data_IF_133337322096
#
_entry.id   IF_133337322096
#
_cell.length_a   1.000
_cell.length_b   1.000
_cell.length_c   1.000
_cell.angle_alpha   90.00
_cell.angle_beta   90.00
_cell.angle_gamma   90.00
#
_symmetry.space_group_name_H-M   'P 1'
#
loop_
_entity.id
_entity.type
_entity.pdbx_description
1 polymer ?
#
# COMPACT_ATOMS: atom_id res chain seq x y z
N UNK A 1 -43.05 85.61 13.49
CA UNK A 1 -41.81 84.94 14.64
C UNK A 1 -41.81 83.67 14.34
N UNK A 2 -40.25 83.14 14.52
CA UNK A 2 -40.12 81.47 14.17
C UNK A 2 -40.67 80.21 14.13
N UNK A 3 -40.41 79.26 13.81
CA UNK A 3 -39.43 78.86 13.69
C UNK A 3 -39.38 77.52 12.24
N UNK A 4 -38.39 77.49 11.88
CA UNK A 4 -38.13 76.34 10.73
C UNK A 4 -37.80 75.44 11.86
N UNK A 5 -37.74 73.96 11.06
CA UNK A 5 -37.04 72.74 11.93
C UNK A 5 -37.39 71.36 10.64
N UNK A 6 -36.23 71.53 10.00
CA UNK A 6 -35.91 70.39 8.96
C UNK A 6 -36.59 69.11 9.85
N UNK A 7 -36.77 68.04 9.67
CA UNK A 7 -36.87 66.88 9.98
C UNK A 7 -36.94 65.48 9.03
N UNK A 8 -35.88 65.62 8.37
CA UNK A 8 -35.24 64.32 7.70
C UNK A 8 -33.68 64.09 6.98
N UNK A 9 -32.65 64.24 8.60
CA UNK A 9 -31.13 63.21 8.36
C UNK A 9 -31.17 62.07 8.71
N UNK A 10 -32.06 61.92 9.83
CA UNK A 10 -31.66 60.63 10.88
C UNK A 10 -32.11 59.25 10.23
N UNK A 11 -33.09 59.20 9.74
CA UNK A 11 -33.15 57.43 9.29
C UNK A 11 -32.12 57.20 7.91
N UNK A 12 -31.35 57.77 6.97
CA UNK A 12 -30.78 57.51 6.23
C UNK A 12 -28.98 57.29 7.23
N UNK A 13 -29.00 58.07 8.27
CA UNK A 13 -27.53 57.97 8.27
C UNK A 13 -27.56 56.85 9.90
N UNK A 14 -28.67 56.37 10.45
CA UNK A 14 -28.60 55.17 10.99
C UNK A 14 -28.30 53.95 10.10
N UNK A 15 -29.30 54.26 8.38
CA UNK A 15 -29.24 52.77 7.48
C UNK A 15 -28.07 52.85 7.31
N UNK A 16 -27.06 53.95 6.74
CA UNK A 16 -25.28 54.43 6.25
C UNK A 16 -24.76 53.50 7.57
N UNK A 17 -25.17 53.67 8.71
CA UNK A 17 -23.88 53.54 9.91
C UNK A 17 -24.41 51.63 10.09
N UNK A 18 -25.60 51.46 10.28
CA UNK A 18 -25.85 50.03 10.54
C UNK A 18 -25.30 49.21 9.27
N UNK A 19 -25.37 49.64 7.70
CA UNK A 19 -24.71 48.81 6.77
C UNK A 19 -23.13 49.15 6.52
N UNK A 20 -22.49 50.00 7.40
CA UNK A 20 -20.77 50.11 7.35
C UNK A 20 -20.71 49.12 8.94
N UNK A 21 -21.18 48.93 9.52
CA UNK A 21 -21.14 48.29 10.84
C UNK A 21 -21.52 46.34 10.63
N UNK A 22 -22.53 46.39 9.59
CA UNK A 22 -22.64 45.06 9.03
C UNK A 22 -21.41 44.57 7.81
N UNK A 23 -21.19 45.51 7.00
CA UNK A 23 -19.66 45.42 6.40
C UNK A 23 -18.51 45.06 7.19
N UNK A 24 -18.21 45.65 8.26
CA UNK A 24 -17.00 45.45 9.14
C UNK A 24 -16.95 44.15 9.81
N UNK A 25 -18.42 43.89 10.04
CA UNK A 25 -18.50 42.80 10.69
C UNK A 25 -18.09 41.48 9.92
N UNK A 26 -18.86 41.62 8.61
CA UNK A 26 -18.90 40.26 7.53
C UNK A 26 -17.08 40.40 7.24
N UNK A 27 -16.63 41.32 6.85
CA UNK A 27 -15.77 41.70 6.81
C UNK A 27 -14.46 41.08 8.08
N UNK A 28 -14.59 41.06 8.97
CA UNK A 28 -13.87 40.83 10.30
C UNK A 28 -14.52 39.27 10.81
N UNK A 29 -15.57 38.75 9.91
CA UNK A 29 -15.80 37.20 10.39
C UNK A 29 -15.41 36.82 9.25
N UNK A 30 -14.90 36.99 7.73
CA UNK A 30 -14.17 36.26 7.04
C UNK A 30 -12.46 36.91 6.73
N UNK A 31 -12.10 37.84 7.48
CA UNK A 31 -10.72 37.68 8.22
C UNK A 31 -10.34 36.72 9.08
N UNK A 32 -11.15 36.42 10.70
CA UNK A 32 -10.76 35.38 10.79
C UNK A 32 -11.18 34.37 9.75
N UNK A 33 -12.09 34.10 9.48
CA UNK A 33 -12.42 32.87 8.73
C UNK A 33 -11.24 32.24 7.99
N UNK A 34 -10.56 33.00 7.00
CA UNK A 34 -9.43 33.63 6.14
C UNK A 34 -8.53 33.06 7.14
N UNK A 35 -8.21 34.31 8.06
CA UNK A 35 -7.23 33.68 8.76
C UNK A 35 -7.49 32.52 9.73
N UNK A 36 -8.00 31.76 10.51
CA UNK A 36 -7.87 30.20 10.64
C UNK A 36 -8.08 29.35 9.58
N UNK A 37 -8.84 29.70 8.44
CA UNK A 37 -8.31 28.69 6.90
C UNK A 37 -6.85 28.83 6.73
N UNK A 38 -5.94 29.82 6.95
CA UNK A 38 -4.82 30.40 6.61
C UNK A 38 -3.88 29.48 7.72
N UNK A 39 -4.05 29.41 8.97
CA UNK A 39 -4.00 29.07 10.31
C UNK A 39 -4.26 27.14 9.90
N UNK A 40 -4.94 26.92 9.37
CA UNK A 40 -5.44 25.66 9.34
C UNK A 40 -4.25 25.00 8.19
N UNK A 41 -4.47 25.62 6.87
CA UNK A 41 -3.69 25.15 6.00
C UNK A 41 -2.41 25.78 5.02
N UNK A 42 -1.43 26.60 6.00
CA UNK A 42 0.18 27.02 6.14
C UNK A 42 0.29 26.90 7.67
N UNK A 43 -0.10 26.21 8.48
CA UNK A 43 0.60 25.23 9.52
C UNK A 43 1.21 23.77 8.38
N UNK A 44 2.66 24.30 7.77
CA UNK A 44 3.43 22.87 7.37
C UNK A 44 2.90 22.32 8.92
N UNK A 45 2.32 21.05 9.02
CA UNK A 45 2.68 20.08 10.06
C UNK A 45 3.91 20.20 10.54
N UNK A 46 3.91 20.90 12.08
CA UNK A 46 5.33 20.93 12.36
C UNK A 46 5.62 19.87 12.85
N UNK A 47 5.26 18.38 12.74
CA UNK A 47 5.67 17.27 13.88
C UNK A 47 5.69 16.16 12.47
N UNK A 48 5.75 16.36 11.06
CA UNK A 48 5.36 15.69 9.89
C UNK A 48 6.88 14.94 9.89
N UNK A 49 7.28 15.68 10.62
CA UNK A 49 9.30 15.16 10.56
C UNK A 49 9.97 14.82 12.00
N UNK A 50 8.97 14.12 12.54
CA UNK A 50 10.16 12.93 13.75
C UNK A 50 10.26 11.96 13.17
N UNK A 51 11.25 11.68 12.34
CA UNK A 51 11.75 10.12 11.82
C UNK A 51 11.71 9.47 12.94
N UNK A 52 10.94 7.85 12.44
CA UNK A 52 10.80 6.51 13.32
C UNK A 52 12.47 6.61 13.69
N UNK A 53 12.31 6.57 15.11
CA UNK A 53 13.26 6.32 15.78
C UNK A 53 14.15 4.46 15.49
N UNK A 54 12.79 3.96 14.81
CA UNK A 54 13.17 2.46 14.29
C UNK A 54 13.71 2.34 13.39
N UNK A 55 15.18 2.03 12.97
CA UNK A 55 15.67 1.69 11.96
C UNK A 55 14.97 0.25 11.49
N UNK A 56 14.36 0.88 10.49
CA UNK A 56 13.60 -0.51 9.71
C UNK A 56 14.37 -0.69 8.45
N UNK A 57 16.04 -1.13 8.62
CA UNK A 57 16.63 -1.01 7.41
C UNK A 57 16.61 -2.97 7.03
N UNK A 58 15.81 -3.20 6.31
CA UNK A 58 15.81 -4.91 5.98
C UNK A 58 16.60 -5.17 4.67
N UNK A 59 17.63 -6.09 4.64
CA UNK A 59 18.53 -5.96 3.75
C UNK A 59 17.73 -7.34 3.09
N UNK A 60 17.60 -7.70 1.73
CA UNK A 60 17.00 -8.75 1.33
C UNK A 60 18.41 -9.06 0.16
N UNK A 61 18.36 -10.73 0.37
CA UNK A 61 18.89 -11.53 -0.54
C UNK A 61 18.28 -12.38 -1.70
N UNK A 62 19.04 -12.08 -2.69
CA UNK A 62 18.29 -12.74 -3.93
C UNK A 62 18.09 -13.61 -4.26
N UNK A 63 19.11 -14.83 -3.36
CA UNK A 63 18.57 -16.27 -3.32
C UNK A 63 17.41 -16.48 -2.38
N UNK A 64 16.48 -15.30 -1.34
CA UNK A 64 15.61 -15.52 -0.63
C UNK A 64 14.11 -15.14 -1.90
N UNK A 65 14.70 -13.78 -2.41
CA UNK A 65 13.65 -13.40 -3.38
C UNK A 65 13.36 -14.39 -4.77
N UNK A 66 14.50 -15.41 -5.21
CA UNK A 66 14.70 -16.68 -6.03
C UNK A 66 13.49 -17.75 -5.66
N UNK A 67 13.67 -18.33 -4.17
CA UNK A 67 12.61 -19.12 -4.06
C UNK A 67 11.16 -18.27 -3.82
N UNK A 68 10.75 -17.23 -3.15
CA UNK A 68 9.55 -16.55 -3.64
C UNK A 68 9.31 -16.99 -5.12
N UNK A 69 9.92 -16.88 -6.06
CA UNK A 69 9.68 -16.66 -7.48
C UNK A 69 9.07 -18.19 -7.63
N UNK A 70 9.73 -18.74 -7.18
CA UNK A 70 9.58 -20.51 -7.36
C UNK A 70 8.04 -21.12 -7.20
N UNK A 71 7.93 -20.48 -5.79
CA UNK A 71 6.88 -20.29 -5.16
C UNK A 71 5.35 -19.86 -6.23
N UNK A 72 5.99 -18.13 -6.49
CA UNK A 72 4.76 -18.13 -7.00
C UNK A 72 4.50 -18.66 -8.36
N UNK A 73 5.57 -18.91 -9.02
CA UNK A 73 5.20 -19.99 -10.16
C UNK A 73 4.54 -20.94 -10.26
N UNK A 74 4.56 -21.75 -9.55
CA UNK A 74 3.94 -22.99 -8.69
C UNK A 74 2.56 -22.93 -8.37
N UNK A 75 2.02 -21.43 -7.66
CA UNK A 75 0.93 -20.80 -7.33
C UNK A 75 0.32 -20.51 -8.26
N UNK A 76 0.72 -20.20 -9.78
CA UNK A 76 0.12 -19.54 -10.97
C UNK A 76 -0.26 -20.87 -11.92
N UNK A 77 0.49 -21.53 -11.99
CA UNK A 77 0.74 -22.73 -12.87
C UNK A 77 -0.66 -23.27 -13.13
N UNK A 78 -1.50 -23.54 -12.30
CA UNK A 78 -2.72 -23.99 -12.23
C UNK A 78 -3.76 -23.10 -12.34
N UNK A 79 -4.05 -21.36 -12.77
CA UNK A 79 -5.13 -20.76 -13.04
C UNK A 79 -5.21 -20.59 -14.49
N UNK A 80 -6.17 -21.31 -15.11
CA UNK A 80 -6.41 -20.80 -16.26
C UNK A 80 -7.23 -19.89 -17.01
N UNK A 81 -7.06 -19.06 -15.77
CA UNK A 81 -7.71 -17.36 -15.94
C UNK A 81 -6.73 -16.79 -17.43
N UNK A 82 -5.72 -16.85 -17.12
CA UNK A 82 -4.72 -15.56 -17.73
C UNK A 82 -4.68 -16.15 -19.09
N UNK A 83 -5.36 -16.72 -20.03
CA UNK A 83 -5.79 -17.18 -20.75
C UNK A 83 -6.73 -16.06 -21.99
N UNK A 84 -7.14 -15.51 -21.34
CA UNK A 84 -8.36 -14.81 -21.95
C UNK A 84 -7.75 -12.85 -21.30
N UNK A 85 -7.20 -12.65 -20.77
CA UNK A 85 -6.56 -11.18 -20.70
C UNK A 85 -5.48 -10.58 -21.58
N UNK A 86 -5.23 -11.56 -21.90
CA UNK A 86 -3.56 -11.22 -22.94
C UNK A 86 -3.87 -12.02 -24.32
N UNK A 87 -3.51 -11.23 -24.92
CA UNK A 87 -3.12 -11.29 -26.22
C UNK A 87 -1.35 -12.08 -26.66
N UNK A 88 -1.12 -13.23 -26.96
CA UNK A 88 0.08 -13.62 -27.05
C UNK A 88 0.78 -13.80 -28.18
N UNK A 89 1.54 -13.16 -28.76
CA UNK A 89 2.54 -13.17 -30.20
C UNK A 89 3.70 -14.06 -29.70
N UNK A 90 3.97 -15.40 -30.27
CA UNK A 90 5.13 -16.54 -30.41
C UNK A 90 6.23 -16.23 -30.57
N UNK A 91 7.25 -15.77 -30.15
CA UNK A 91 8.71 -14.96 -30.83
C UNK A 91 9.46 -16.79 -30.74
N UNK A 92 9.98 -16.97 -31.78
CA UNK A 92 10.79 -18.05 -32.21
C UNK A 92 12.68 -18.11 -32.05
N UNK A 93 12.78 -16.77 -30.96
CA UNK A 93 14.44 -16.79 -31.07
C UNK A 93 15.18 -16.10 -29.91
N UNK A 94 15.95 -16.71 -28.77
CA UNK A 94 16.71 -16.28 -27.89
C UNK A 94 17.02 -15.05 -27.92
N UNK A 95 16.91 -13.67 -26.84
CA UNK A 95 17.97 -12.71 -27.04
C UNK A 95 19.57 -12.85 -26.79
N UNK A 96 20.05 -12.26 -27.76
CA UNK A 96 21.34 -12.31 -27.68
C UNK A 96 22.17 -12.27 -26.24
N UNK A 97 22.94 -12.82 -25.45
CA UNK A 97 23.14 -12.94 -24.34
C UNK A 97 24.25 -12.18 -23.15
N UNK A 98 24.24 -10.67 -24.11
CA UNK A 98 25.24 -9.60 -24.13
C UNK A 98 24.39 -8.08 -24.38
N UNK A 99 23.27 -7.91 -24.43
CA UNK A 99 22.85 -6.45 -24.75
C UNK A 99 22.45 -5.92 -23.02
N UNK A 100 22.86 -4.64 -22.57
CA UNK A 100 22.64 -4.13 -22.08
C UNK A 100 20.99 -3.73 -21.95
N UNK A 101 19.96 -3.33 -20.86
CA UNK A 101 18.74 -3.51 -20.79
C UNK A 101 18.26 -2.37 -20.76
N UNK A 102 17.76 -0.79 -21.31
CA UNK A 102 17.36 0.56 -20.81
C UNK A 102 16.05 0.32 -20.23
N UNK A 103 15.78 0.67 -19.04
CA UNK A 103 14.82 0.82 -18.78
C UNK A 103 14.53 2.89 -18.32
N UNK A 104 13.38 2.77 -18.86
CA UNK A 104 13.13 4.00 -18.80
C UNK A 104 11.86 4.43 -17.72
N UNK A 105 11.94 5.30 -16.62
CA UNK A 105 11.09 5.40 -15.88
C UNK A 105 10.05 6.72 -16.29
N UNK A 106 9.17 6.65 -17.43
CA UNK A 106 8.36 7.87 -17.93
C UNK A 106 7.92 8.70 -17.46
N UNK A 107 6.77 8.61 -16.56
CA UNK A 107 6.37 9.12 -15.47
C UNK A 107 7.04 9.43 -13.92
N UNK A 108 6.37 10.27 -13.56
CA UNK A 108 6.77 10.13 -11.67
C UNK A 108 6.19 9.00 -11.32
N UNK A 109 6.68 8.53 -9.81
CA UNK A 109 5.71 7.44 -9.06
C UNK A 109 5.07 8.30 -8.14
N UNK A 110 3.99 8.63 -7.99
CA UNK A 110 2.90 9.84 -6.94
C UNK A 110 3.48 11.17 -6.99
N UNK A 111 3.87 11.80 -8.22
CA UNK A 111 3.99 12.54 -8.20
C UNK A 111 5.63 13.13 -8.52
N UNK A 112 6.73 12.14 -7.60
CA UNK A 112 7.57 12.42 -6.85
C UNK A 112 8.51 11.62 -8.03
N UNK A 113 9.94 12.35 -8.13
CA UNK A 113 11.34 12.42 -8.73
C UNK A 113 12.15 11.46 -8.80
N UNK A 114 12.27 11.47 -6.91
CA UNK A 114 13.10 10.54 -5.94
C UNK A 114 13.76 9.40 -7.14
N UNK A 115 13.50 8.49 -7.93
CA UNK A 115 13.19 7.44 -8.62
C UNK A 115 14.93 8.14 -9.85
N UNK A 116 14.62 9.02 -9.92
CA UNK A 116 15.75 9.69 -11.09
C UNK A 116 16.95 10.28 -10.10
N UNK A 117 16.80 10.37 -9.26
CA UNK A 117 18.26 10.77 -8.37
C UNK A 117 19.17 9.18 -7.60
N UNK A 118 18.38 8.47 -8.14
CA UNK A 118 18.71 6.61 -7.66
C UNK A 118 19.66 6.12 -8.13
N UNK A 119 20.62 5.70 -7.68
CA UNK A 119 21.82 4.88 -8.63
C UNK A 119 20.87 3.64 -8.79
N UNK A 120 22.21 3.38 -9.78
CA UNK A 120 21.37 1.35 -10.10
C UNK A 120 21.49 0.68 -8.81
N UNK A 121 22.81 1.03 -8.31
CA UNK A 121 22.48 0.34 -7.01
C UNK A 121 21.39 0.97 -5.69
N UNK A 122 20.78 1.60 -5.68
CA UNK A 122 19.38 2.18 -5.00
C UNK A 122 18.27 1.26 -5.94
N UNK A 123 18.18 1.73 -6.88
CA UNK A 123 17.14 0.58 -7.73
C UNK A 123 16.90 -0.80 -7.22
N UNK A 124 17.73 -0.91 -8.06
CA UNK A 124 18.27 -2.67 -7.90
C UNK A 124 18.42 -3.53 -6.70
N UNK A 125 19.00 -2.57 -5.79
CA UNK A 125 19.56 -3.30 -4.78
C UNK A 125 21.16 -3.68 -4.70
N UNK A 126 22.05 -4.52 -4.06
CA UNK A 126 23.32 -4.23 -3.98
C UNK A 126 23.27 -5.47 -4.31
N UNK A 127 22.68 -7.07 -3.66
CA UNK A 127 22.52 -8.08 -3.69
C UNK A 127 21.80 -8.53 -4.75
N UNK A 128 21.37 -7.82 -5.91
CA UNK A 128 20.92 -8.24 -7.35
C UNK A 128 22.01 -8.83 -8.34
N UNK A 129 21.63 -10.04 -9.00
CA UNK A 129 22.47 -10.36 -9.76
C UNK A 129 22.53 -10.05 -11.24
N UNK A 130 20.93 -9.94 -11.73
CA UNK A 130 21.04 -9.18 -12.93
C UNK A 130 21.03 -7.14 -13.06
N UNK A 131 21.47 -6.82 -11.87
CA UNK A 131 21.09 -5.33 -12.16
C UNK A 131 22.67 -4.62 -12.84
N UNK A 132 23.73 -5.27 -12.94
CA UNK A 132 24.97 -5.24 -14.14
C UNK A 132 24.77 -4.92 -15.23
N UNK A 133 23.19 -6.20 -15.96
CA UNK A 133 22.72 -5.45 -17.31
C UNK A 133 21.48 -4.69 -17.42
N UNK A 134 21.09 -4.12 -16.14
CA UNK A 134 19.72 -3.35 -16.87
C UNK A 134 20.30 -1.98 -16.27
N UNK A 135 19.84 -0.51 -17.07
CA UNK A 135 19.91 0.56 -17.19
C UNK A 135 18.86 1.12 -16.55
N UNK A 136 18.92 2.01 -16.01
CA UNK A 136 17.76 3.17 -15.21
C UNK A 136 17.98 4.61 -15.58
N UNK A 137 16.67 4.88 -16.03
CA UNK A 137 17.20 6.23 -16.76
C UNK A 137 15.02 6.98 -16.26
N UNK A 138 15.49 8.29 -16.19
CA UNK A 138 14.27 9.11 -16.00
C UNK A 138 14.22 10.26 -17.55
N UNK A 139 14.96 9.67 -18.58
CA UNK A 139 15.45 10.87 -19.50
C UNK A 139 14.03 10.48 -20.21
N UNK A 140 13.24 11.02 -20.64
CA UNK A 140 12.24 10.76 -21.62
C UNK A 140 12.35 10.75 -22.77
N UNK A 141 13.21 11.93 -23.22
CA UNK A 141 13.84 11.66 -24.64
C UNK A 141 14.66 10.20 -24.71
N UNK A 142 14.67 9.25 -24.19
CA UNK A 142 15.25 8.01 -24.27
C UNK A 142 14.00 6.78 -25.07
N UNK A 143 12.80 7.24 -24.82
CA UNK A 143 12.10 6.43 -25.19
C UNK A 143 11.92 5.77 -26.25
N UNK A 144 12.45 6.25 -27.65
CA UNK A 144 13.34 5.70 -28.77
C UNK A 144 14.19 4.59 -28.82
N UNK A 145 15.03 4.52 -27.72
CA UNK A 145 15.73 3.71 -27.42
C UNK A 145 15.58 2.32 -26.40
N UNK A 146 14.74 3.05 -25.11
CA UNK A 146 14.10 1.98 -24.41
C UNK A 146 13.79 0.59 -24.55
N UNK A 147 14.04 -0.29 -23.61
CA UNK A 147 14.33 -1.69 -23.57
C UNK A 147 12.47 -1.95 -23.03
N UNK A 148 12.53 -1.17 -21.78
CA UNK A 148 11.56 -1.12 -21.39
C UNK A 148 11.05 0.40 -20.82
N UNK A 149 9.76 0.72 -20.93
CA UNK A 149 9.16 1.66 -20.54
C UNK A 149 8.06 2.04 -19.44
N UNK A 150 8.18 2.68 -18.11
CA UNK A 150 7.09 2.25 -17.04
C UNK A 150 6.61 4.00 -16.69
N UNK A 151 5.42 3.72 -16.48
CA UNK A 151 4.25 4.21 -16.64
C UNK A 151 3.92 4.23 -14.95
N UNK A 152 3.34 5.28 -14.17
CA UNK A 152 3.01 5.03 -12.67
C UNK A 152 1.60 5.60 -13.63
N UNK A 153 0.22 4.56 -12.89
CA UNK A 153 -1.16 4.50 -13.04
C UNK A 153 -1.76 5.37 -12.80
N UNK A 154 -1.33 6.01 -11.32
CA UNK A 154 -1.76 7.24 -11.22
C UNK A 154 -1.37 8.74 -11.49
N UNK A 155 -0.36 8.80 -12.25
CA UNK A 155 0.68 10.26 -12.75
C UNK A 155 0.34 10.05 -14.41
N UNK A 156 -0.14 9.26 -15.29
CA UNK A 156 -0.31 8.88 -16.13
C UNK A 156 -1.20 10.51 -16.82
N UNK A 157 -2.75 10.04 -16.22
CA UNK A 157 -3.74 11.43 -16.67
C UNK A 157 -3.46 12.86 -16.12
N UNK A 158 -2.28 12.94 -15.14
CA UNK A 158 -1.99 14.22 -14.28
C UNK A 158 -0.54 14.24 -15.15
N UNK A 159 -0.35 13.80 -16.04
CA UNK A 159 1.24 13.88 -16.45
C UNK A 159 1.28 14.93 -17.93
N UNK A 160 1.23 16.16 -17.43
CA UNK A 160 1.81 17.53 -18.69
C UNK A 160 1.68 17.49 -19.84
N UNK A 161 3.17 15.85 -20.31
CA UNK A 161 3.32 16.20 -21.62
C UNK A 161 2.72 14.53 -22.26
N UNK A 162 2.72 14.64 -23.49
CA UNK A 162 1.54 13.78 -24.09
C UNK A 162 2.96 12.66 -23.92
N UNK A 163 2.35 11.01 -23.92
CA UNK A 163 2.84 10.14 -23.48
C UNK A 163 3.03 9.67 -25.13
N UNK A 164 3.84 8.87 -25.44
CA UNK A 164 4.64 8.96 -26.94
C UNK A 164 3.72 7.99 -27.41
N UNK A 165 3.72 7.55 -28.80
CA UNK A 165 2.35 6.56 -29.50
C UNK A 165 3.48 5.69 -29.21
N UNK A 166 2.86 4.54 -29.43
CA UNK A 166 3.77 3.17 -29.07
C UNK A 166 4.43 2.58 -30.63
N UNK A 167 4.18 3.13 -31.89
CA UNK A 167 4.10 3.56 -32.82
C UNK A 167 5.80 4.01 -33.18
N UNK A 168 6.15 4.81 -31.93
CA UNK A 168 7.05 6.08 -31.81
C UNK A 168 8.47 5.37 -31.12
N UNK A 169 7.69 4.34 -30.39
CA UNK A 169 9.14 4.01 -29.37
C UNK A 169 9.86 2.55 -30.13
N UNK A 170 10.93 2.01 -29.68
CA UNK A 170 11.82 0.77 -30.32
C UNK A 170 10.76 -0.13 -30.14
N UNK A 171 10.71 -0.96 -31.62
CA UNK A 171 10.35 -2.12 -32.19
C UNK A 171 10.60 -2.85 -30.60
N UNK A 172 9.41 -3.65 -30.24
CA UNK A 172 9.83 -4.81 -29.31
C UNK A 172 9.79 -4.28 -27.61
N UNK A 173 10.04 -2.22 -27.53
CA UNK A 173 9.62 -2.41 -26.15
C UNK A 173 8.55 -2.74 -25.35
N UNK A 174 8.77 -3.21 -23.91
CA UNK A 174 8.45 -3.58 -23.30
C UNK A 174 7.50 -2.19 -22.09
N UNK A 175 6.29 -1.87 -22.62
CA UNK A 175 5.52 -0.89 -21.81
C UNK A 175 4.69 -1.44 -20.40
N UNK A 176 5.01 -1.02 -19.45
CA UNK A 176 4.77 -1.57 -17.70
C UNK A 176 4.28 -0.15 -17.08
N UNK A 177 2.65 -1.12 -16.89
CA UNK A 177 2.25 0.09 -15.72
C UNK A 177 2.48 -0.67 -14.32
N UNK A 178 3.07 0.53 -13.48
CA UNK A 178 3.10 0.65 -12.34
C UNK A 178 1.80 1.23 -11.71
N UNK A 179 1.33 0.17 -10.90
CA UNK A 179 0.26 0.46 -9.89
C UNK A 179 -0.04 -0.15 -8.77
N UNK A 180 0.17 0.36 -7.64
CA UNK A 180 -0.21 -0.39 -5.93
C UNK A 180 -1.57 0.18 -5.46
N UNK A 181 -1.88 0.45 -6.45
CA UNK A 181 -3.65 1.11 -6.15
C UNK A 181 -4.87 0.54 -6.63
N UNK A 182 -6.14 0.28 -5.47
CA UNK A 182 -7.40 -0.84 -6.50
C UNK A 182 -7.64 0.22 -7.23
N UNK A 183 -8.85 -0.26 -7.69
CA UNK A 183 -9.83 0.33 -8.76
C UNK A 183 -10.30 1.63 -7.89
N UNK A 184 -10.43 1.79 -6.54
CA UNK A 184 -11.31 2.50 -5.90
C UNK A 184 -10.54 3.61 -5.68
N UNK A 185 -9.57 3.56 -5.64
CA UNK A 185 -8.32 4.57 -6.18
C UNK A 185 -7.59 5.46 -7.47
N UNK A 186 -7.95 4.48 -8.37
CA UNK A 186 -7.35 4.73 -9.87
C UNK A 186 -8.42 4.17 -10.97
N UNK A 187 -8.97 4.82 -11.88
CA UNK A 187 -10.09 4.84 -12.77
C UNK A 187 -9.19 4.38 -13.94
N UNK A 188 -9.02 3.09 -13.62
CA UNK A 188 -7.94 1.77 -15.02
C UNK A 188 -8.70 2.01 -16.21
N UNK A 189 -10.20 2.36 -16.68
CA UNK A 189 -11.20 2.30 -17.65
C UNK A 189 -10.17 3.92 -18.22
N UNK A 190 -9.31 4.85 -17.72
CA UNK A 190 -9.22 5.79 -18.34
C UNK A 190 -7.60 5.30 -19.20
N UNK A 191 -7.08 4.22 -19.44
CA UNK A 191 -5.91 3.53 -19.34
C UNK A 191 -6.40 2.67 -20.50
N UNK A 192 -6.96 2.39 -20.53
CA UNK A 192 -7.36 1.21 -21.71
C UNK A 192 -7.18 1.52 -23.08
N UNK A 193 -6.86 2.52 -23.52
CA UNK A 193 -6.34 2.95 -24.91
C UNK A 193 -4.90 2.56 -24.93
N UNK A 194 -4.44 2.24 -23.30
CA UNK A 194 -2.55 2.04 -23.81
C UNK A 194 -2.13 0.50 -23.73
N UNK A 195 -1.57 0.17 -24.78
CA UNK A 195 -1.28 -1.34 -24.33
C UNK A 195 -0.28 -1.49 -24.08
N UNK A 196 -0.67 -1.81 -22.23
CA UNK A 196 0.68 -2.17 -21.75
C UNK A 196 1.12 -3.63 -21.95
N UNK A 197 2.29 -4.08 -21.66
CA UNK A 197 2.91 -6.07 -21.82
C UNK A 197 2.54 -6.12 -20.60
N UNK A 198 3.02 -5.56 -19.43
CA UNK A 198 3.59 -6.18 -18.08
C UNK A 198 2.54 -4.85 -16.80
N UNK A 199 2.77 -5.93 -15.98
CA UNK A 199 2.30 -5.06 -14.46
C UNK A 199 3.32 -4.85 -13.90
N UNK A 200 3.29 -4.13 -13.09
CA UNK A 200 4.22 -3.96 -11.52
C UNK A 200 2.77 -3.83 -10.56
N UNK A 201 2.19 -4.65 -10.02
CA UNK A 201 1.15 -4.22 -8.91
C UNK A 201 1.11 -5.02 -8.20
N UNK A 202 -0.01 -5.32 -6.85
CA UNK A 202 -0.42 -6.05 -6.21
C UNK A 202 -0.57 -7.56 -6.13
N UNK A 203 -1.32 -7.02 -7.39
CA UNK A 203 -1.82 -8.06 -8.02
C UNK A 203 -0.92 -9.61 -8.35
N UNK A 204 -0.96 -10.78 -7.38
CA UNK A 204 -0.32 -11.70 -7.76
C UNK A 204 0.24 -12.02 -9.10
N UNK A 205 -0.66 -11.85 -9.99
CA UNK A 205 -0.69 -12.60 -11.26
C UNK A 205 0.13 -11.36 -12.46
N UNK A 206 0.32 -10.36 -11.59
CA UNK A 206 1.29 -9.45 -12.76
C UNK A 206 2.49 -10.00 -12.87
N UNK A 207 3.32 -9.32 -13.69
CA UNK A 207 4.58 -9.70 -13.78
C UNK A 207 5.95 -9.51 -12.83
N UNK A 208 5.52 -8.60 -12.35
CA UNK A 208 5.97 -7.76 -10.39
C UNK A 208 5.16 -7.98 -9.63
N UNK A 209 5.06 -8.50 -8.77
CA UNK A 209 4.64 -8.34 -7.59
C UNK A 209 4.58 -8.83 -6.38
N UNK A 210 5.72 -9.83 -6.07
CA UNK A 210 6.02 -9.82 -5.19
C UNK A 210 6.55 -8.86 -4.25
N UNK A 211 6.70 -8.79 -3.17
CA UNK A 211 6.90 -7.72 -2.22
C UNK A 211 6.53 -6.13 -2.59
N UNK A 212 5.33 -6.00 -3.08
CA UNK A 212 4.68 -5.03 -2.91
C UNK A 212 4.42 -4.69 -1.60
N UNK A 213 3.86 -4.71 -0.62
CA UNK A 213 3.05 -4.46 0.50
C UNK A 213 4.40 -5.58 1.73
N UNK A 214 4.97 -6.28 2.01
CA UNK A 214 5.38 -7.15 2.52
C UNK A 214 6.03 -8.51 1.77
N UNK A 215 6.92 -8.96 2.52
CA UNK A 215 7.92 -10.22 2.14
C UNK A 215 8.16 -11.35 3.10
N UNK A 216 7.61 -12.28 3.24
CA UNK A 216 7.89 -13.44 4.01
C UNK A 216 9.55 -14.17 3.36
N UNK A 217 10.65 -13.93 3.99
CA UNK A 217 11.85 -14.32 3.78
C UNK A 217 11.82 -15.82 4.19
N UNK A 218 13.00 -16.83 3.91
CA UNK A 218 13.51 -18.08 4.61
C UNK A 218 14.10 -17.55 5.49
N UNK A 219 14.48 -18.11 6.63
CA UNK A 219 15.89 -17.84 7.19
C UNK A 219 17.07 -19.01 6.98
N UNK A 220 18.10 -17.84 6.86
CA UNK A 220 19.32 -19.19 6.72
C UNK A 220 19.36 -19.63 7.69
N UNK A 221 18.77 -19.64 9.05
CA UNK A 221 18.95 -21.34 10.18
C UNK A 221 17.64 -20.79 10.80
N UNK A 222 16.89 -22.18 10.75
CA UNK A 222 15.80 -21.90 11.89
C UNK A 222 15.86 -21.77 12.93
N UNK A 223 15.44 -21.18 13.70
CA UNK A 223 15.47 -20.56 15.04
C UNK A 223 15.12 -21.57 16.07
N UNK A 224 16.02 -22.13 17.00
CA UNK A 224 15.87 -23.19 18.02
C UNK A 224 14.68 -22.73 18.90
N UNK A 225 13.99 -24.14 19.16
CA UNK A 225 13.11 -24.31 20.05
C UNK A 225 12.80 -23.34 21.43
N UNK A 226 14.28 -23.54 22.09
CA UNK A 226 14.59 -22.43 23.17
C UNK A 226 14.16 -20.83 23.12
N UNK A 227 15.05 -20.95 21.99
CA UNK A 227 14.69 -18.87 21.39
C UNK A 227 13.13 -18.37 20.86
N UNK A 228 12.94 -19.31 20.48
CA UNK A 228 11.26 -19.49 20.11
C UNK A 228 10.38 -19.40 21.28
N UNK A 229 10.41 -20.27 22.03
CA UNK A 229 9.90 -20.45 22.84
C UNK A 229 10.01 -19.08 24.44
N UNK A 230 11.23 -18.54 24.59
CA UNK A 230 11.62 -17.37 25.32
C UNK A 230 11.14 -16.31 24.73
N UNK A 231 10.97 -16.73 23.00
CA UNK A 231 10.03 -15.19 22.43
C UNK A 231 8.66 -14.98 23.16
N UNK A 232 8.04 -16.16 22.12
CA UNK A 232 6.50 -16.40 23.12
C UNK A 232 6.08 -16.11 24.64
N UNK A 233 6.76 -17.06 25.35
CA UNK A 233 6.52 -16.21 27.31
C UNK A 233 6.78 -14.82 27.13
N UNK A 234 7.84 -14.17 26.87
CA UNK A 234 8.05 -12.71 26.61
C UNK A 234 6.91 -12.18 25.89
N UNK A 235 6.42 -12.63 24.77
CA UNK A 235 5.10 -12.09 23.75
C UNK A 235 3.60 -12.19 24.53
N UNK A 236 3.45 -12.49 24.98
CA UNK A 236 2.48 -13.20 25.70
C UNK A 236 2.78 -12.48 27.00
N UNK A 237 3.07 -12.96 28.08
CA UNK A 237 3.02 -11.80 28.89
C UNK A 237 3.00 -10.44 29.01
N UNK A 238 3.64 -9.63 27.85
CA UNK A 238 3.99 -8.16 28.05
C UNK A 238 2.38 -7.35 27.45
N UNK A 239 1.88 -8.75 26.34
CA UNK A 239 0.68 -8.05 25.44
C UNK A 239 -0.51 -8.49 26.23
N UNK A 240 -0.87 -7.76 27.19
CA UNK A 240 -2.40 -7.88 28.13
C UNK A 240 -3.44 -7.65 27.20
N UNK A 241 -3.31 -6.41 26.06
CA UNK A 241 -4.64 -6.22 25.75
C UNK A 241 -5.29 -7.21 24.18
N UNK A 242 -6.27 -6.87 23.99
CA UNK A 242 -6.86 -7.67 22.64
C UNK A 242 -6.61 -7.47 21.41
N UNK A 243 -7.56 -6.19 20.64
CA UNK A 243 -7.29 -6.44 19.61
C UNK A 243 -7.06 -4.89 19.23
N UNK A 244 -6.02 -4.36 18.43
CA UNK A 244 -5.77 -2.85 18.03
C UNK A 244 -5.87 -2.75 16.46
N UNK A 245 -6.78 -1.16 15.74
CA UNK A 245 -6.25 -0.79 14.95
C UNK A 245 -5.71 0.66 14.37
N UNK A 246 -5.26 0.58 13.74
CA UNK A 246 -4.98 2.09 13.10
C UNK A 246 -5.72 1.96 11.66
N UNK A 247 -6.60 3.45 11.78
CA UNK A 247 -7.32 3.99 10.78
C UNK A 247 -7.26 5.28 10.55
N UNK A 248 -7.20 5.43 9.08
CA UNK A 248 -7.40 7.27 8.75
C UNK A 248 -8.31 6.95 7.48
N UNK A 249 -8.64 6.51 6.55
CA UNK A 249 -9.44 6.32 5.64
C UNK A 249 -11.00 5.97 5.99
N UNK A 250 -11.72 6.80 6.06
CA UNK A 250 -13.08 6.86 6.62
C UNK A 250 -14.09 6.45 5.36
N UNK A 251 -13.99 6.55 4.30
CA UNK A 251 -14.62 6.28 3.43
C UNK A 251 -15.38 4.48 3.24
N UNK A 252 -14.08 4.19 3.91
CA UNK A 252 -14.40 1.99 3.31
C UNK A 252 -15.89 1.82 4.70
N UNK A 253 -16.61 2.14 4.65
CA UNK A 253 -17.86 1.66 5.70
C UNK A 253 -17.79 0.29 6.24
N UNK A 254 -18.06 -0.48 5.50
CA UNK A 254 -18.22 -2.10 6.35
C UNK A 254 -16.82 -2.17 7.10
N UNK A 255 -15.76 -1.84 7.06
CA UNK A 255 -14.71 -2.26 7.74
C UNK A 255 -14.99 -1.45 9.53
N UNK A 256 -15.48 -0.32 9.34
CA UNK A 256 -15.55 0.74 10.55
C UNK A 256 -16.81 -0.09 11.14
N UNK A 257 -17.93 -0.63 10.51
CA UNK A 257 -19.07 -1.79 11.46
C UNK A 257 -18.51 -2.78 12.05
N UNK A 258 -17.39 -3.70 10.72
CA UNK A 258 -17.09 -4.70 11.49
C UNK A 258 -15.88 -4.81 12.99
N UNK A 259 -15.42 -3.62 13.00
CA UNK A 259 -14.89 -3.22 14.04
C UNK A 259 -15.33 -2.85 15.13
N UNK A 260 -16.39 -1.62 15.33
CA UNK A 260 -17.47 -1.76 16.45
C UNK A 260 -18.42 -2.97 16.78
N UNK A 261 -19.00 -3.65 15.74
CA UNK A 261 -19.38 -4.80 16.05
C UNK A 261 -18.67 -6.02 16.82
N UNK A 262 -17.02 -6.00 16.62
CA UNK A 262 -16.16 -6.67 17.79
C UNK A 262 -15.52 -6.06 18.39
N UNK A 263 -15.92 -4.79 19.26
CA UNK A 263 -15.97 -4.18 19.93
C UNK A 263 -16.83 -4.17 21.13
N UNK A 264 -17.96 -4.36 20.52
CA UNK A 264 -19.06 -4.54 21.15
C UNK A 264 -19.12 -6.26 21.63
N UNK A 265 -19.11 -7.26 20.96
CA UNK A 265 -19.19 -8.37 21.05
C UNK A 265 -17.74 -9.00 22.34
N UNK A 266 -16.98 -8.79 22.34
CA UNK A 266 -15.33 -9.09 22.97
C UNK A 266 -15.38 -8.26 23.96
N UNK A 267 -14.89 -9.47 25.75
CA UNK A 267 -14.64 -8.43 26.44
C UNK A 267 -13.32 -7.93 26.66
N UNK A 268 -12.38 -8.79 25.61
CA UNK A 268 -10.93 -7.89 25.18
C UNK A 268 -11.31 -6.64 25.43
N UNK A 269 -10.08 -5.69 25.66
CA UNK A 269 -9.68 -4.61 25.06
C UNK A 269 -9.89 -4.46 23.78
N UNK A 270 -10.12 -3.56 22.62
CA UNK A 270 -10.38 -3.38 21.39
C UNK A 270 -10.49 -2.08 21.04
N UNK A 271 -9.07 -1.82 20.52
CA UNK A 271 -8.91 -0.10 20.69
C UNK A 271 -8.66 0.24 18.42
N UNK A 272 -9.29 1.50 18.61
CA UNK A 272 -8.99 2.24 17.44
C UNK A 272 -8.64 3.46 17.34
N UNK A 273 -7.27 3.53 16.71
CA UNK A 273 -6.65 5.23 16.70
C UNK A 273 -6.62 5.37 15.07
N UNK A 274 -6.74 6.87 15.00
CA UNK A 274 -6.62 7.70 13.86
C UNK A 274 -8.30 8.13 13.35
N UNK A 275 -8.45 9.02 12.45
CA UNK A 275 -9.65 10.03 12.10
C UNK A 275 -10.51 9.58 12.05
N UNK A 276 -10.92 7.88 11.99
CA UNK A 276 -12.32 7.10 11.46
C UNK A 276 -12.71 7.02 12.61
N UNK A 277 -12.05 6.64 14.40
CA UNK A 277 -12.14 5.96 15.37
C UNK A 277 -12.40 7.22 16.72
N UNK A 278 -12.52 6.54 17.79
CA UNK A 278 -13.20 7.55 18.65
C UNK A 278 -11.23 8.20 19.69
N UNK A 279 -10.67 7.39 19.50
CA UNK A 279 -9.22 8.59 20.08
C UNK A 279 -8.32 9.36 19.64
N UNK A 280 -8.90 10.52 19.52
CA UNK A 280 -8.13 12.37 19.64
C UNK A 280 -7.79 12.60 20.44
N UNK A 281 -6.58 12.69 20.74
CA UNK A 281 -5.26 12.94 19.74
C UNK A 281 -4.16 12.68 18.83
N UNK A 282 -4.77 10.79 19.13
CA UNK A 282 -3.82 9.44 18.41
C UNK A 282 -3.71 9.51 17.10
N UNK A 283 -4.03 10.83 16.21
CA UNK A 283 -3.72 10.99 15.11
C UNK A 283 -2.01 11.08 14.67
N UNK A 284 -1.29 11.70 15.78
CA UNK A 284 0.17 11.99 15.56
C UNK A 284 1.00 10.58 15.39
N UNK A 285 0.45 9.34 16.05
CA UNK A 285 1.06 8.18 15.80
C UNK A 285 1.88 7.93 14.13
N UNK A 286 3.22 8.70 13.34
CA UNK A 286 3.58 8.60 12.04
C UNK A 286 3.70 7.41 11.66
N UNK A 287 3.59 6.33 10.82
CA UNK A 287 3.41 5.18 10.08
C UNK A 287 4.93 4.83 10.30
N UNK A 288 5.00 4.04 10.62
CA UNK A 288 5.99 3.41 11.26
C UNK A 288 7.14 3.45 12.75
N UNK A 289 6.54 4.69 13.49
CA UNK A 289 6.90 5.84 14.42
C UNK A 289 7.12 4.78 15.71
N UNK A 290 8.14 5.02 16.57
CA UNK A 290 8.30 4.67 17.88
C UNK A 290 6.45 4.67 18.34
N UNK A 291 5.68 5.59 18.24
CA UNK A 291 4.22 5.76 18.81
C UNK A 291 3.85 4.68 18.45
N UNK A 292 3.60 4.39 17.21
CA UNK A 292 2.97 3.05 16.84
C UNK A 292 3.24 1.54 16.80
N UNK A 293 4.87 1.84 17.36
CA UNK A 293 5.69 0.44 17.71
C UNK A 293 5.11 0.57 19.37
N UNK A 294 4.75 1.53 20.52
CA UNK A 294 4.21 1.68 21.62
C UNK A 294 3.03 0.57 21.70
N UNK A 295 2.06 1.11 21.26
CA UNK A 295 1.01 0.93 20.95
C UNK A 295 0.75 -0.96 20.16
N UNK A 296 1.21 -1.14 19.58
CA UNK A 296 1.27 -2.59 18.93
C UNK A 296 1.95 -3.29 20.05
N UNK A 297 3.27 -2.64 20.80
CA UNK A 297 3.91 -3.68 21.27
C UNK A 297 2.18 -4.27 22.63
N UNK A 298 1.81 -3.56 23.08
CA UNK A 298 0.47 -3.78 24.14
C UNK A 298 -0.41 -4.82 23.80
N UNK A 299 -0.80 -4.83 22.26
CA UNK A 299 -1.14 -6.27 21.98
C UNK A 299 -1.20 -7.15 21.53
N UNK A 300 -2.16 -8.19 21.48
CA UNK A 300 -2.25 -9.15 21.23
C UNK A 300 -2.84 -9.39 19.39
N UNK A 301 -3.57 -8.82 19.28
CA UNK A 301 -4.27 -9.06 17.98
C UNK A 301 -4.02 -7.71 17.26
N UNK A 302 -4.08 -7.47 15.49
CA UNK A 302 -4.41 -6.35 15.05
C UNK A 302 -5.12 -6.31 13.46
N UNK A 303 -6.05 -5.51 13.70
CA UNK A 303 -7.22 -5.38 12.30
C UNK A 303 -6.45 -5.26 11.54
N UNK A 304 -6.08 -6.16 10.58
CA UNK A 304 -5.61 -6.19 9.02
C UNK A 304 -6.47 -5.93 7.89
N UNK A 305 -7.84 -4.76 8.19
CA UNK A 305 -8.77 -4.53 7.65
C UNK A 305 -8.52 -3.47 6.99
N UNK A 306 -8.73 -3.87 5.37
CA UNK A 306 -8.79 -3.55 4.23
C UNK A 306 -9.84 -2.83 3.87
N UNK A 307 -9.17 -1.77 2.34
CA UNK A 307 -10.35 -0.81 2.46
C UNK A 307 -11.32 -1.39 1.22
N UNK A 308 -10.71 -2.35 0.41
CA UNK A 308 -10.98 -3.32 -0.57
C UNK A 308 -10.94 -4.61 -0.59
N UNK A 309 -12.28 -5.15 -1.01
CA UNK A 309 -12.14 -6.87 -0.71
C UNK A 309 -11.33 -7.48 -2.26
N UNK A 310 -10.81 -6.34 -2.86
CA UNK A 310 -9.96 -7.11 -4.31
C UNK A 310 -9.61 -8.00 -4.22
N UNK A 311 -8.94 -9.00 -5.34
CA UNK A 311 -8.52 -10.04 -5.23
C UNK A 311 -7.21 -9.62 -5.12
N UNK A 312 -6.34 -10.33 -4.16
CA UNK A 312 -5.24 -10.03 -4.06
C UNK A 312 -3.83 -8.70 -3.25
N UNK A 313 -5.56 -7.94 -2.65
CA UNK A 313 -5.48 -6.70 -2.27
C UNK A 313 -4.78 -6.63 -1.22
N UNK A 314 -3.79 -6.99 -0.46
CA UNK A 314 -3.38 -7.42 0.75
C UNK A 314 -2.07 -6.36 1.09
N UNK A 315 -2.15 -5.57 2.09
CA UNK A 315 -1.37 -4.81 2.16
C UNK A 315 -0.23 -4.84 3.52
N UNK A 316 0.30 -3.22 3.63
CA UNK A 316 0.61 -2.84 4.67
C UNK A 316 0.30 -3.63 6.26
N UNK A 317 -0.92 -3.37 6.38
CA UNK A 317 -1.82 -3.16 7.46
C UNK A 317 -1.73 -5.12 7.66
N UNK A 318 -1.82 -5.70 6.63
CA UNK A 318 -1.51 -7.11 6.81
C UNK A 318 0.09 -7.12 7.67
N UNK A 319 0.86 -6.98 6.66
CA UNK A 319 1.88 -7.42 6.76
C UNK A 319 2.90 -7.15 8.66
N UNK A 320 2.50 -5.27 8.70
CA UNK A 320 2.90 -5.15 9.49
C UNK A 320 2.43 -6.08 11.09
N UNK A 321 1.42 -6.34 11.14
CA UNK A 321 1.30 -7.06 11.94
C UNK A 321 2.43 -8.15 12.80
N UNK A 322 2.46 -9.05 11.41
CA UNK A 322 3.45 -10.03 12.19
C UNK A 322 4.86 -9.19 12.46
N UNK A 323 5.37 -8.15 11.41
CA UNK A 323 6.72 -7.59 12.14
C UNK A 323 6.74 -6.98 13.64
N UNK A 324 5.66 -6.92 14.11
CA UNK A 324 5.79 -6.20 15.55
C UNK A 324 5.05 -7.13 16.38
N UNK A 325 4.70 -8.38 16.03
CA UNK A 325 4.82 -9.23 17.04
C UNK A 325 3.37 -9.79 17.15
N UNK A 326 2.06 -9.40 16.63
CA UNK A 326 0.61 -9.84 16.92
C UNK A 326 0.17 -10.57 15.85
N UNK A 327 -1.25 -11.12 16.16
CA UNK A 327 -1.73 -11.85 15.38
C UNK A 327 -2.46 -10.86 14.59
N UNK A 328 -2.79 -11.31 13.03
CA UNK A 328 -3.58 -10.36 11.83
C UNK A 328 -5.08 -10.67 11.88
N UNK A 329 -6.02 -10.26 12.21
CA UNK A 329 -7.46 -10.67 12.21
C UNK A 329 -7.72 -10.03 10.95
N UNK A 330 -8.20 -10.47 9.72
CA UNK A 330 -8.00 -9.93 8.20
C UNK A 330 -9.76 -10.02 7.72
N UNK A 331 -9.99 -8.67 7.17
CA UNK A 331 -10.86 -8.55 6.32
C UNK A 331 -10.90 -7.96 5.32
N UNK A 332 -10.92 -8.26 3.56
CA UNK A 332 -10.27 -7.88 3.07
C UNK A 332 -10.79 -8.87 1.31
N UNK A 333 -9.64 -9.54 0.44
CA UNK A 333 -9.51 -10.46 -0.62
C UNK A 333 -10.26 -12.03 0.46
N UNK A 334 -10.61 -12.86 -0.82
CA UNK A 334 -10.91 -13.89 -0.61
C UNK A 334 -9.67 -14.37 0.76
N UNK A 335 -10.08 -15.34 1.83
CA UNK A 335 -9.35 -16.27 2.12
C UNK A 335 -8.01 -17.11 1.37
N UNK A 336 -8.61 -17.39 -0.06
CA UNK A 336 -7.57 -18.05 -0.16
C UNK A 336 -6.44 -17.28 -0.81
N UNK A 337 -6.74 -15.88 -1.02
CA UNK A 337 -5.64 -15.08 -1.57
C UNK A 337 -4.79 -15.03 -0.47
N UNK A 338 -5.11 -14.59 1.18
CA UNK A 338 -4.18 -14.64 2.19
C UNK A 338 -3.39 -16.22 2.40
N UNK A 339 -4.26 -17.36 2.00
CA UNK A 339 -3.36 -18.51 2.21
C UNK A 339 -2.10 -18.67 0.93
N UNK A 340 -2.34 -17.85 -0.16
CA UNK A 340 -0.77 -17.65 -1.20
C UNK A 340 0.28 -17.19 -0.51
N UNK A 341 0.34 -16.07 0.22
CA UNK A 341 1.32 -15.38 0.82
C UNK A 341 1.74 -15.41 1.96
N UNK A 342 0.79 -15.88 3.02
CA UNK A 342 0.72 -15.88 4.37
C UNK A 342 1.60 -17.37 4.76
N UNK A 343 2.12 -17.56 6.00
CA UNK A 343 2.47 -18.73 6.59
C UNK A 343 1.07 -19.25 6.72
N UNK A 344 1.38 -20.77 6.88
CA UNK A 344 -0.39 -21.36 7.44
C UNK A 344 -0.13 -21.21 9.19
N UNK A 345 -1.59 -21.40 9.01
CA UNK A 345 -1.87 -20.97 10.97
C UNK A 345 -1.40 -19.80 11.17
N UNK A 346 -1.38 -18.89 10.50
CA UNK A 346 -0.26 -17.49 10.93
C UNK A 346 -1.45 -16.13 11.13
N UNK A 347 -2.91 -16.39 10.83
CA UNK A 347 -3.79 -15.30 10.89
C UNK A 347 -4.97 -15.53 10.79
N UNK A 348 -5.85 -14.77 11.41
CA UNK A 348 -7.35 -15.01 11.48
C UNK A 348 -8.25 -14.18 10.45
N UNK A 349 -8.90 -14.98 9.61
CA UNK A 349 -10.00 -14.41 8.57
C UNK A 349 -10.97 -14.37 9.47
N UNK A 350 -12.19 -13.33 9.06
CA UNK A 350 -13.13 -13.30 9.80
C UNK A 350 -14.07 -13.89 8.96
N UNK A 351 -14.02 -14.49 7.63
CA UNK A 351 -15.11 -15.12 7.13
C UNK A 351 -14.81 -17.03 7.67
N UNK A 352 -13.93 -17.28 8.49
CA UNK A 352 -13.49 -18.69 8.89
C UNK A 352 -15.09 -18.69 10.25
N UNK A 353 -15.74 -17.25 10.41
CA UNK A 353 -16.68 -17.41 11.50
C UNK A 353 -18.28 -17.45 10.50
N UNK A 354 -17.91 -17.23 9.67
CA UNK A 354 -19.26 -16.60 9.08
C UNK A 354 -19.58 -14.87 9.30
N UNK A 355 -18.49 -14.29 9.38
CA UNK A 355 -18.17 -12.95 9.70
C UNK A 355 -19.52 -12.54 11.27
N UNK A 356 -19.64 -13.68 11.77
CA UNK A 356 -20.33 -13.61 13.33
C UNK A 356 -19.26 -12.74 14.48
N UNK A 357 -19.29 -11.66 14.29
CA UNK A 357 -18.44 -11.03 15.53
C UNK A 357 -18.48 -11.56 17.16
N UNK A 358 -19.26 -12.31 17.45
CA UNK A 358 -18.99 -13.15 19.02
C UNK A 358 -18.67 -14.18 18.87
N UNK A 359 -18.43 -15.30 17.89
CA UNK A 359 -17.95 -16.48 17.37
C UNK A 359 -16.62 -15.79 17.55
N UNK A 360 -15.96 -15.20 16.72
CA UNK A 360 -14.67 -14.27 16.80
C UNK A 360 -14.11 -13.92 18.21
N UNK A 361 -14.71 -13.13 18.61
CA UNK A 361 -14.58 -12.50 20.28
C UNK A 361 -14.24 -13.74 20.87
N UNK A 362 -14.95 -14.82 21.18
CA UNK A 362 -15.07 -15.64 21.64
C UNK A 362 -13.65 -16.83 21.38
N UNK A 363 -12.65 -16.76 20.04
CA UNK A 363 -11.90 -17.16 19.69
C UNK A 363 -10.54 -16.47 20.26
N UNK A 364 -10.88 -15.25 19.96
CA UNK A 364 -10.01 -14.45 20.57
C UNK A 364 -9.96 -14.14 22.07
N UNK A 365 -10.98 -14.37 23.08
CA UNK A 365 -10.64 -14.65 23.96
C UNK A 365 -9.93 -15.90 24.64
N UNK A 366 -10.28 -17.13 23.79
CA UNK A 366 -9.52 -18.16 23.86
C UNK A 366 -8.24 -18.24 23.76
N UNK A 367 -7.48 -17.88 22.75
CA UNK A 367 -6.24 -17.08 22.22
C UNK A 367 -5.65 -15.78 23.29
N UNK A 368 -6.16 -15.60 23.56
CA UNK A 368 -5.83 -14.86 24.46
C UNK A 368 -5.53 -14.86 25.88
N UNK A 369 -6.41 -15.95 26.38
CA UNK A 369 -5.50 -16.51 27.77
C UNK A 369 -5.01 -17.82 27.50
N UNK A 370 -4.84 -18.41 26.25
CA UNK A 370 -3.99 -19.98 26.31
C UNK A 370 -2.60 -19.33 25.80
N UNK A 371 -1.49 -19.93 26.18
CA UNK A 371 -0.23 -19.59 25.64
C UNK A 371 0.50 -20.91 24.35
N UNK A 372 -0.43 -21.87 24.66
CA UNK A 372 -0.06 -22.95 23.56
C UNK A 372 -1.05 -22.53 22.40
N UNK A 373 -2.03 -21.79 21.98
CA UNK A 373 -2.55 -21.66 21.32
C UNK A 373 -2.48 -20.07 20.52
N UNK A 374 -1.79 -19.49 21.30
CA UNK A 374 -1.20 -18.04 21.02
C UNK A 374 0.33 -18.73 20.29
N UNK A 375 0.68 -19.51 20.51
CA UNK A 375 2.19 -19.98 20.10
C UNK A 375 1.76 -20.78 18.75
N UNK A 376 0.73 -21.44 18.30
CA UNK A 376 0.77 -22.11 16.85
C UNK A 376 0.50 -20.66 16.16
N UNK A 377 -0.10 -19.23 16.23
CA UNK A 377 -0.13 -18.58 15.14
C UNK A 377 1.39 -18.12 14.93
N UNK A 378 2.62 -18.19 15.92
CA UNK A 378 3.75 -17.73 15.53
C UNK A 378 4.89 -18.77 14.90
N UNK A 379 4.37 -20.20 15.06
CA UNK A 379 5.20 -21.24 14.64
C UNK A 379 5.66 -20.83 13.32
N UNK A 380 5.64 -19.93 12.71
CA UNK A 380 6.04 -19.59 11.16
C UNK A 380 7.48 -19.13 11.50
N UNK A 381 7.65 -18.40 12.61
CA UNK A 381 9.07 -17.32 12.91
C UNK A 381 9.53 -17.98 12.88
N UNK A 382 9.94 -19.69 13.58
CA UNK A 382 10.92 -20.55 12.99
C UNK A 382 11.64 -20.50 12.13
N UNK A 383 11.18 -20.46 11.25
CA UNK A 383 11.61 -21.03 9.87
C UNK A 383 11.57 -19.77 8.49
N UNK A 384 10.93 -18.71 8.80
CA UNK A 384 10.70 -17.22 8.43
C UNK A 384 11.20 -15.49 9.18
N UNK A 385 11.68 -15.33 8.26
CA UNK A 385 11.59 -13.76 8.76
C UNK A 385 10.53 -12.51 8.03
N UNK A 386 9.48 -11.57 8.24
CA UNK A 386 9.22 -10.34 7.61
C UNK A 386 9.70 -9.26 7.74
N UNK A 387 9.77 -9.23 6.07
CA UNK A 387 10.48 -7.85 5.10
C UNK A 387 9.12 -7.04 4.97
N UNK A 388 9.31 -5.52 5.88
CA UNK A 388 8.25 -4.51 5.45
C UNK A 388 9.25 -3.61 5.08
N UNK A 389 9.94 -3.09 5.06
CA UNK A 389 10.84 -2.25 4.96
C UNK A 389 10.77 -1.77 3.24
N UNK A 390 9.63 -0.29 2.82
CA UNK A 390 9.90 -0.10 1.62
C UNK A 390 10.42 -0.28 0.69
N UNK A 391 11.83 0.44 0.86
CA UNK A 391 13.22 0.15 0.43
C UNK A 391 13.62 -1.07 -0.13
N UNK A 392 13.15 -2.07 1.02
CA UNK A 392 14.21 -2.99 0.66
C UNK A 392 12.96 -4.32 -0.54
N UNK A 393 11.60 -4.16 -0.15
CA UNK A 393 10.17 -4.38 -1.04
C UNK A 393 10.30 -3.71 -2.71
N UNK A 394 11.11 -2.52 -2.70
CA UNK A 394 10.68 -2.01 -3.75
C UNK A 394 12.35 -2.77 -4.46
N UNK A 395 13.64 -2.53 -3.98
CA UNK A 395 14.56 -3.43 -4.32
C UNK A 395 14.28 -4.36 -4.79
N UNK A 396 13.64 -5.29 -4.18
CA UNK A 396 13.26 -6.86 -4.84
C UNK A 396 12.28 -6.87 -6.15
N UNK A 397 11.33 -5.80 -6.10
CA UNK A 397 10.44 -5.88 -7.54
C UNK A 397 11.46 -5.40 -8.40
N UNK A 398 12.07 -4.46 -8.16
CA UNK A 398 13.21 -4.02 -9.06
C UNK A 398 14.37 -4.75 -10.03
N UNK A 399 15.02 -5.68 -8.75
CA UNK A 399 15.36 -7.11 -9.28
C UNK A 399 14.79 -8.18 -10.40
N UNK A 400 13.71 -8.54 -9.58
CA UNK A 400 12.86 -9.36 -10.38
C UNK A 400 12.33 -8.84 -12.05
N UNK A 401 12.08 -7.51 -11.70
CA UNK A 401 11.90 -6.71 -13.06
C UNK A 401 12.79 -6.80 -14.21
N UNK A 402 14.11 -6.47 -13.59
CA UNK A 402 15.48 -6.46 -14.46
C UNK A 402 15.73 -8.07 -14.80
N UNK A 403 15.53 -9.24 -13.97
CA UNK A 403 15.88 -10.57 -14.50
C UNK A 403 14.88 -11.35 -15.10
N UNK A 404 13.86 -10.25 -14.89
CA UNK A 404 12.58 -10.81 -16.20
C UNK A 404 13.10 -10.27 -17.62
N UNK A 405 13.25 -8.88 -17.55
CA UNK A 405 13.46 -8.17 -18.63
C UNK A 405 14.84 -8.98 -19.73
N UNK A 406 15.37 -9.37 -18.92
CA UNK A 406 16.82 -10.46 -19.09
C UNK A 406 16.49 -11.28 -19.96
N UNK A 407 15.20 -12.37 -19.22
CA UNK A 407 15.02 -13.24 -19.75
C UNK A 407 14.15 -13.53 -21.11
N UNK A 408 13.26 -12.28 -21.47
CA UNK A 408 12.04 -12.27 -22.40
C UNK A 408 12.71 -12.36 -23.78
N UNK A 409 12.13 -13.15 -24.57
CA UNK A 409 12.85 -14.08 -25.39
C UNK A 409 12.25 -12.92 -26.77
N UNK A 410 13.00 -12.76 -27.62
CA UNK A 410 12.58 -11.93 -28.89
C UNK A 410 11.49 -12.53 -29.31
N UNK A 411 10.43 -11.51 -29.75
CA UNK A 411 9.25 -12.03 -30.35
C UNK A 411 8.20 -12.49 -29.36
N UNK A 412 8.08 -12.53 -28.34
CA UNK A 412 7.39 -13.08 -27.05
C UNK A 412 7.13 -12.14 -26.43
N UNK A 413 6.00 -11.39 -27.22
CA UNK A 413 5.26 -10.06 -26.57
C UNK A 413 3.81 -10.26 -26.68
N UNK A 414 3.40 -10.09 -25.08
CA UNK A 414 1.76 -10.55 -25.24
C UNK A 414 1.76 -8.57 -24.30
N UNK A 415 0.32 -8.17 -24.31
CA UNK A 415 0.12 -7.21 -23.80
C UNK A 415 -1.65 -7.73 -23.08
N UNK A 416 -2.25 -6.70 -22.06
CA UNK A 416 -3.18 -6.55 -21.68
C UNK A 416 -4.21 -6.20 -22.54
N UNK A 417 -4.74 -6.94 -22.76
CA UNK A 417 -6.37 -6.90 -23.65
C UNK A 417 -7.13 -5.46 -23.19
N UNK A 418 -7.16 -5.91 -21.51
CA UNK A 418 -8.23 -4.98 -21.05
C UNK A 418 -7.50 -4.87 -19.53
N UNK A 419 -6.51 -3.75 -19.76
CA UNK A 419 -6.18 -3.11 -18.45
C UNK A 419 -7.41 -2.89 -16.99
N UNK A 420 -8.40 -2.19 -17.52
CA UNK A 420 -9.76 -2.32 -16.74
C UNK A 420 -10.04 -3.38 -16.07
N UNK A 421 -10.42 -3.89 -16.58
CA UNK A 421 -10.99 -5.78 -16.28
C UNK A 421 -9.64 -6.46 -15.59
N UNK A 422 -8.70 -6.54 -15.91
CA UNK A 422 -7.73 -7.04 -15.26
C UNK A 422 -7.31 -6.63 -13.41
N UNK A 423 -7.47 -5.35 -13.65
CA UNK A 423 -7.83 -4.09 -11.90
C UNK A 423 -8.99 -5.01 -11.16
N UNK A 424 -10.57 -4.57 -12.18
CA UNK A 424 -11.56 -4.66 -11.69
C UNK A 424 -11.92 -6.58 -11.28
N UNK A 425 -11.02 -7.31 -12.03
CA UNK A 425 -11.71 -8.82 -11.39
C UNK A 425 -11.60 -8.93 -9.89
N UNK A 426 -12.61 -9.81 -9.58
CA UNK A 426 -12.79 -9.83 -8.03
C UNK A 426 -12.75 -8.90 -7.23
N UNK A 427 -13.46 -7.50 -7.38
CA UNK A 427 -13.00 -6.07 -6.91
C UNK A 427 -14.21 -5.12 -6.54
N UNK A 428 -14.79 -5.03 -5.12
CA UNK A 428 -15.38 -4.71 -4.63
C UNK A 428 -14.91 -3.06 -3.50
N UNK A 429 -15.27 -1.78 -3.96
CA UNK A 429 -14.84 -0.81 -2.67
C UNK A 429 -16.15 -1.43 -1.22
N UNK A 430 -15.13 -1.39 -0.03
CA UNK A 430 -16.06 -2.11 1.21
C UNK A 430 -16.43 -0.19 1.96
#
# INVERSE_FOLDING_TARGET
MHFSKHKLPIRLWWRRQLFRLRRVSRMWFVIVFICTLFLIIMVPNPFSAQYSRIPIDQDVHWKNVKEILEVKAQVFQNETLLNNVKVIKNGSEERQFNSMILIVLYTTIFRDKKFCSYSVNRIFGKSCPSKRRCLWSCDHEKFREADALIFHAYDIPLYRAPIPNRSETKPNSVWILWSDEPPSMINYALLKSYHFNWTISYKLNSEVSIATYGLFSKRDSRLSDNEYQRWIRKEFSNRENGALWFVSNCNAKKRLELFYNLKHASKLLIEGYGRCVDYYPIHLCGSSSQCEYDYMSMFKFYLGFESNTCRDYITEKFYKAFYYGLIPIVYGPERSDYNRVAPKDSFIHIDDFDKDMNALATHLEEIHSNITLFSIYHEWRKNYEIIIDGKALERVRMCELCQRLINLRKGEISYYENIDEFYNDKCDYI
#
